data_IF_521422966987
#
_entry.id   IF_521422966987
#
_cell.length_a   1.000
_cell.length_b   1.000
_cell.length_c   1.000
_cell.angle_alpha   90.00
_cell.angle_beta   90.00
_cell.angle_gamma   90.00
#
_symmetry.space_group_name_H-M   'P 1'
#
loop_
_entity.id
_entity.type
_entity.pdbx_description
1 polymer ?
#
# COMPACT_ATOMS: atom_id res chain seq x y z
N UNK A 1 47.34 38.90 12.78
CA UNK A 1 47.75 37.25 13.28
C UNK A 1 47.23 36.47 12.78
N UNK A 2 47.40 35.19 11.89
CA UNK A 2 46.97 34.24 11.12
C UNK A 2 47.70 32.86 12.45
N UNK A 3 46.43 33.13 13.25
CA UNK A 3 46.95 31.78 14.19
C UNK A 3 46.67 30.21 13.12
N UNK A 4 48.09 29.71 13.49
CA UNK A 4 48.58 28.61 12.54
C UNK A 4 47.42 26.84 12.41
N UNK A 5 46.38 27.23 11.88
CA UNK A 5 45.33 26.10 11.49
C UNK A 5 44.44 26.86 10.72
N UNK A 6 44.29 25.71 9.75
CA UNK A 6 42.52 26.03 9.26
C UNK A 6 41.58 25.77 10.36
N UNK A 7 40.58 26.99 10.21
CA UNK A 7 39.67 26.59 11.11
C UNK A 7 39.11 25.84 11.01
N UNK A 8 38.07 25.55 12.67
CA UNK A 8 37.53 24.23 12.59
C UNK A 8 36.01 24.00 11.78
N UNK A 9 35.89 24.96 10.94
CA UNK A 9 35.15 25.49 9.95
C UNK A 9 35.38 25.04 8.42
N UNK A 10 37.01 25.64 8.32
CA UNK A 10 37.00 25.01 6.93
C UNK A 10 37.50 23.66 6.82
N UNK A 11 37.86 23.07 8.23
CA UNK A 11 38.07 21.92 8.11
C UNK A 11 36.91 20.49 8.18
N UNK A 12 35.71 21.18 8.95
CA UNK A 12 34.13 20.25 7.92
C UNK A 12 34.01 20.87 6.73
N UNK A 13 33.82 21.89 6.54
CA UNK A 13 34.15 22.06 4.80
C UNK A 13 35.03 21.14 3.94
N UNK A 14 36.12 21.04 4.61
CA UNK A 14 36.93 20.46 3.49
C UNK A 14 36.22 18.50 3.73
N UNK A 15 36.13 18.28 4.95
CA UNK A 15 35.56 16.52 4.84
C UNK A 15 34.38 16.82 4.43
N UNK A 16 33.71 17.60 4.14
CA UNK A 16 32.15 17.82 3.46
C UNK A 16 32.61 17.72 1.80
N UNK A 17 33.65 18.31 1.27
CA UNK A 17 33.64 18.47 0.08
C UNK A 17 34.41 17.08 -0.69
N UNK A 18 34.95 16.68 0.37
CA UNK A 18 35.96 14.80 -0.01
C UNK A 18 34.77 14.13 0.16
N UNK A 19 33.84 14.21 1.11
CA UNK A 19 32.81 13.55 1.17
C UNK A 19 32.09 13.18 0.03
N UNK A 20 31.46 14.74 -0.46
CA UNK A 20 30.86 14.63 -2.15
C UNK A 20 31.53 14.05 -3.06
N UNK A 21 32.74 14.18 -3.16
CA UNK A 21 33.62 13.68 -4.28
C UNK A 21 33.95 11.77 -4.12
N UNK A 22 33.65 11.49 -2.98
CA UNK A 22 34.12 9.71 -2.95
C UNK A 22 32.68 8.95 -3.52
N UNK A 23 31.40 10.02 -3.10
CA UNK A 23 29.83 9.53 -3.80
C UNK A 23 29.72 8.96 -4.90
N UNK A 24 29.42 7.58 -5.25
CA UNK A 24 28.86 7.69 -6.19
C UNK A 24 27.93 8.06 -6.75
N UNK A 25 28.18 8.50 -8.48
CA UNK A 25 27.27 9.06 -9.30
C UNK A 25 25.61 8.28 -8.74
N UNK A 26 24.98 9.21 -9.19
CA UNK A 26 23.41 9.08 -9.26
C UNK A 26 22.94 8.25 -9.97
N UNK A 27 21.50 7.26 -9.63
CA UNK A 27 21.33 6.21 -10.44
C UNK A 27 20.51 6.55 -11.54
N UNK A 28 20.78 6.31 -12.75
CA UNK A 28 20.29 6.38 -14.15
C UNK A 28 18.79 5.65 -14.39
N UNK A 29 18.13 6.40 -15.21
CA UNK A 29 17.24 5.42 -15.84
C UNK A 29 17.79 4.07 -16.21
N UNK A 30 18.32 4.59 -16.80
CA UNK A 30 19.19 2.61 -18.05
C UNK A 30 19.33 1.90 -16.87
N UNK A 31 20.19 2.20 -16.07
CA UNK A 31 20.21 1.33 -14.81
C UNK A 31 19.28 0.23 -13.93
N UNK A 32 18.25 1.14 -13.95
CA UNK A 32 16.90 0.53 -13.50
C UNK A 32 16.46 -0.74 -14.45
N UNK A 33 16.17 0.19 -15.97
CA UNK A 33 15.96 -0.65 -16.62
C UNK A 33 17.10 -2.46 -17.23
N UNK A 34 18.14 -1.83 -16.82
CA UNK A 34 18.68 -3.09 -16.23
C UNK A 34 18.72 -4.37 -15.38
N UNK A 35 18.21 -3.53 -14.43
CA UNK A 35 18.46 -4.40 -12.75
C UNK A 35 16.74 -3.82 -12.56
N UNK A 36 15.90 -4.05 -12.68
CA UNK A 36 14.59 -3.84 -12.22
C UNK A 36 14.18 -4.06 -10.73
N UNK A 37 13.90 -2.86 -9.80
CA UNK A 37 13.89 -3.00 -8.33
C UNK A 37 12.96 -4.31 -7.82
N UNK A 38 12.06 -4.87 -8.54
CA UNK A 38 11.84 -6.27 -7.84
C UNK A 38 12.81 -7.08 -7.95
N UNK A 39 13.90 -7.37 -8.73
CA UNK A 39 15.35 -8.08 -9.16
C UNK A 39 16.08 -7.99 -8.06
N UNK A 40 16.51 -6.70 -7.91
CA UNK A 40 17.66 -6.17 -6.81
C UNK A 40 17.58 -7.20 -5.99
N UNK A 41 16.63 -6.67 -5.14
CA UNK A 41 17.00 -8.04 -3.59
C UNK A 41 17.06 -9.22 -3.70
N UNK A 42 15.90 -9.84 -4.97
CA UNK A 42 16.79 -11.47 -5.56
C UNK A 42 18.06 -11.45 -5.38
N UNK A 43 18.44 -10.79 -6.20
CA UNK A 43 20.09 -10.66 -6.76
C UNK A 43 20.85 -11.11 -5.45
N UNK A 44 20.58 -10.27 -5.10
CA UNK A 44 21.72 -9.70 -3.39
C UNK A 44 21.39 -11.01 -2.83
N UNK A 45 20.38 -11.34 -2.66
CA UNK A 45 19.99 -12.58 -1.43
C UNK A 45 20.94 -14.01 -2.72
N UNK A 46 20.82 -13.64 -3.65
CA UNK A 46 21.80 -14.67 -4.64
C UNK A 46 23.31 -15.02 -4.19
N UNK A 47 23.67 -13.39 -4.56
CA UNK A 47 25.04 -13.11 -3.93
C UNK A 47 25.41 -13.74 -2.32
N UNK A 48 24.53 -13.57 -1.84
CA UNK A 48 24.58 -14.38 -0.33
C UNK A 48 24.51 -16.03 -0.18
N UNK A 49 24.29 -16.67 -1.33
CA UNK A 49 23.95 -18.20 -1.86
C UNK A 49 22.58 -18.67 -1.02
N UNK A 50 21.86 -17.48 -1.27
CA UNK A 50 20.12 -18.03 -0.83
C UNK A 50 19.42 -18.21 -2.62
N UNK A 51 18.53 -19.15 -2.48
CA UNK A 51 18.10 -19.45 -3.74
C UNK A 51 16.44 -19.35 -3.78
N UNK A 52 16.14 -19.25 -4.44
CA UNK A 52 14.20 -19.01 -5.04
C UNK A 52 14.05 -20.16 -4.67
N UNK A 53 12.60 -19.99 -3.80
CA UNK A 53 12.04 -21.36 -2.59
C UNK A 53 12.64 -21.53 -1.90
N UNK A 54 13.77 -21.48 -1.29
CA UNK A 54 14.44 -21.78 -0.02
C UNK A 54 14.03 -21.20 0.72
N UNK A 55 13.75 -21.23 1.90
CA UNK A 55 13.32 -20.47 3.63
C UNK A 55 15.11 -19.73 3.90
N UNK A 56 14.96 -18.38 4.49
CA UNK A 56 16.05 -18.01 4.93
C UNK A 56 17.01 -19.14 6.35
N UNK A 57 17.89 -19.23 6.36
CA UNK A 57 18.97 -19.47 7.26
C UNK A 57 19.86 -20.69 7.36
N UNK A 58 20.37 -21.11 8.08
CA UNK A 58 21.60 -21.92 7.70
C UNK A 58 20.98 -23.66 7.74
N UNK A 59 19.55 -24.13 8.11
CA UNK A 59 18.92 -25.36 7.91
C UNK A 59 17.69 -25.34 6.64
N UNK A 60 17.75 -23.93 5.85
CA UNK A 60 16.63 -23.81 5.12
C UNK A 60 14.98 -24.42 5.51
N UNK A 61 14.81 -23.75 6.78
CA UNK A 61 13.94 -24.56 7.58
C UNK A 61 12.99 -23.45 8.27
N UNK A 62 12.05 -22.24 7.52
CA UNK A 62 11.40 -21.49 7.90
C UNK A 62 10.31 -21.01 6.73
N UNK A 63 9.63 -20.31 6.99
CA UNK A 63 8.76 -19.71 6.19
C UNK A 63 8.92 -19.07 4.63
N UNK A 64 8.84 -19.26 3.80
CA UNK A 64 9.04 -19.23 1.95
C UNK A 64 8.40 -17.85 1.86
N UNK A 65 7.24 -18.22 2.16
CA UNK A 65 6.43 -16.97 1.85
C UNK A 65 5.87 -15.62 3.47
N UNK A 66 5.68 -14.66 2.49
CA UNK A 66 5.69 -13.63 3.67
C UNK A 66 4.66 -14.06 4.74
N UNK A 67 4.12 -13.58 5.73
CA UNK A 67 3.09 -14.05 6.91
C UNK A 67 2.18 -12.55 6.68
N UNK A 68 0.82 -12.97 5.85
CA UNK A 68 -0.02 -11.72 5.70
C UNK A 68 -0.82 -11.64 6.54
N UNK A 69 -0.44 -10.13 6.79
CA UNK A 69 -1.06 -9.11 7.86
C UNK A 69 -2.83 -9.06 8.07
N UNK A 70 -3.22 -9.87 9.20
CA UNK A 70 -4.21 -9.69 9.35
C UNK A 70 -4.89 -9.18 10.34
N UNK A 71 -5.56 -7.79 9.53
CA UNK A 71 -6.22 -6.47 10.50
C UNK A 71 -7.18 -7.03 11.63
N UNK A 72 -6.92 -6.67 13.20
CA UNK A 72 -7.59 -6.76 13.47
C UNK A 72 -8.99 -6.02 13.70
N UNK A 73 -9.90 -6.17 13.64
CA UNK A 73 -11.44 -5.69 13.80
C UNK A 73 -11.60 -4.93 15.51
N UNK A 74 -11.90 -3.40 14.91
CA UNK A 74 -11.65 -2.23 16.44
C UNK A 74 -12.72 -3.29 17.38
N UNK A 75 -12.50 -3.27 18.87
CA UNK A 75 -13.97 -3.15 19.65
C UNK A 75 -13.62 -4.69 19.55
N UNK A 76 -13.12 -5.29 19.14
CA UNK A 76 -12.98 -7.09 19.44
C UNK A 76 -12.27 -7.24 20.64
N UNK A 77 -12.48 -8.22 21.45
CA UNK A 77 -11.29 -8.58 22.56
C UNK A 77 -10.65 -9.64 22.28
N UNK A 78 -9.72 -9.46 23.03
CA UNK A 78 -8.59 -10.58 22.97
C UNK A 78 -8.97 -12.22 22.82
N UNK A 79 -8.95 -13.03 21.67
CA UNK A 79 -9.60 -14.13 21.35
C UNK A 79 -10.70 -14.14 20.84
N UNK A 80 -11.16 -13.04 20.52
CA UNK A 80 -12.32 -13.41 19.51
C UNK A 80 -12.39 -13.00 18.39
N UNK A 81 -13.00 -13.89 17.57
CA UNK A 81 -12.74 -14.33 16.06
C UNK A 81 -14.04 -13.25 15.73
N UNK A 82 -14.06 -12.58 14.35
CA UNK A 82 -14.50 -11.45 13.71
C UNK A 82 -15.52 -12.48 13.13
N UNK A 83 -17.08 -12.01 13.60
CA UNK A 83 -18.06 -12.32 12.84
C UNK A 83 -17.84 -12.73 11.20
N UNK A 84 -18.12 -14.07 10.94
CA UNK A 84 -18.30 -14.22 9.10
C UNK A 84 -19.30 -13.60 8.52
N UNK A 85 -18.85 -13.16 7.78
CA UNK A 85 -19.68 -12.00 6.95
C UNK A 85 -20.63 -13.05 5.87
N UNK A 86 -21.76 -13.28 6.79
CA UNK A 86 -22.94 -14.67 5.63
C UNK A 86 -22.88 -13.65 4.44
N UNK A 87 -23.04 -14.18 3.19
CA UNK A 87 -23.89 -13.81 2.31
C UNK A 87 -24.96 -14.06 2.37
N UNK A 88 -25.47 -12.95 2.08
CA UNK A 88 -27.28 -12.75 2.19
C UNK A 88 -27.74 -13.51 1.29
N UNK A 89 -28.08 -14.98 1.16
CA UNK A 89 -28.82 -15.41 0.98
C UNK A 89 -30.28 -15.11 0.31
N UNK A 90 -30.57 -14.70 -0.89
CA UNK A 90 -32.21 -13.99 -1.17
C UNK A 90 -32.84 -14.67 -0.65
N UNK A 91 -33.82 -13.93 0.04
CA UNK A 91 -35.37 -14.77 1.03
C UNK A 91 -35.91 -15.02 -0.20
N UNK A 92 -36.66 -15.98 -0.59
CA UNK A 92 -37.43 -16.87 -1.08
C UNK A 92 -38.81 -16.13 -0.64
N UNK A 93 -39.49 -15.29 -2.51
CA UNK A 93 -40.57 -14.51 -2.42
C UNK A 93 -41.67 -15.55 -2.09
N UNK A 94 -42.34 -14.94 -1.43
CA UNK A 94 -43.66 -15.88 -0.98
C UNK A 94 -44.61 -15.64 -2.17
N UNK A 95 -45.57 -16.48 -2.53
CA UNK A 95 -46.47 -16.18 -3.82
C UNK A 95 -47.43 -15.52 -3.64
N UNK A 96 -46.78 -13.94 -4.46
CA UNK A 96 -47.59 -12.61 -4.36
C UNK A 96 -47.22 -11.66 -4.10
N UNK A 97 -45.71 -11.74 -3.64
CA UNK A 97 -44.58 -10.64 -3.59
C UNK A 97 -43.95 -10.45 -4.29
N UNK A 98 -43.48 -8.87 -5.04
CA UNK A 98 -42.85 -8.78 -6.27
C UNK A 98 -41.67 -7.92 -5.39
N UNK A 99 -40.67 -8.22 -6.45
CA UNK A 99 -39.14 -7.72 -5.39
C UNK A 99 -38.80 -6.07 -6.07
N UNK A 100 -40.11 -5.54 -6.60
CA UNK A 100 -40.26 -4.54 -7.04
C UNK A 100 -40.04 -3.47 -6.67
N UNK A 101 -39.01 -2.12 -5.79
CA UNK A 101 -39.21 -1.09 -5.44
C UNK A 101 -40.50 -0.13 -5.60
N UNK A 102 -41.52 -0.15 -5.09
CA UNK A 102 -42.02 0.31 -5.58
C UNK A 102 -42.11 1.59 -5.79
N UNK A 103 -42.27 2.54 -7.03
CA UNK A 103 -41.94 3.87 -7.34
C UNK A 103 -42.10 4.71 -6.29
N UNK A 104 -41.48 5.27 -5.30
CA UNK A 104 -41.49 6.52 -4.48
C UNK A 104 -42.44 7.55 -5.65
N UNK A 105 -44.05 8.35 -4.47
CA UNK A 105 -44.84 9.06 -4.88
C UNK A 105 -44.21 10.09 -4.65
N UNK A 106 -42.92 10.65 -4.16
CA UNK A 106 -42.10 12.25 -4.26
C UNK A 106 -42.15 12.84 -5.85
N UNK A 107 -42.98 13.60 -6.32
CA UNK A 107 -43.15 14.41 -7.53
C UNK A 107 -42.05 14.58 -7.88
N UNK A 108 -41.50 14.09 -9.10
CA UNK A 108 -40.47 14.39 -9.90
C UNK A 108 -40.44 15.67 -10.28
N UNK A 109 -39.77 17.03 -9.75
CA UNK A 109 -39.57 18.01 -9.50
C UNK A 109 -39.43 18.66 -11.34
N UNK A 110 -38.57 18.13 -12.05
CA UNK A 110 -38.84 18.17 -13.69
C UNK A 110 -40.57 18.35 -14.72
N UNK A 111 -41.33 16.72 -13.94
CA UNK A 111 -42.24 16.97 -14.26
C UNK A 111 -43.45 17.65 -13.96
N UNK A 112 -43.34 18.37 -12.76
CA UNK A 112 -43.81 19.23 -12.67
C UNK A 112 -43.55 20.82 -13.05
N UNK A 113 -41.95 21.07 -13.61
CA UNK A 113 -42.42 22.25 -13.89
C UNK A 113 -42.88 22.31 -15.35
N UNK A 114 -42.88 21.16 -15.98
CA UNK A 114 -43.10 21.13 -17.54
C UNK A 114 -44.90 21.10 -17.77
N UNK A 115 -45.81 20.55 -16.32
CA UNK A 115 -47.18 20.74 -16.38
C UNK A 115 -47.74 22.28 -16.30
N UNK A 116 -46.71 23.04 -16.11
CA UNK A 116 -47.33 24.07 -15.53
C UNK A 116 -48.23 25.01 -14.34
N UNK A 117 -48.03 23.92 -13.28
CA UNK A 117 -48.81 24.23 -12.29
C UNK A 117 -47.84 25.10 -11.51
N UNK A 118 -47.88 26.56 -11.27
CA UNK A 118 -47.53 27.37 -9.96
C UNK A 118 -47.95 26.83 -8.58
N UNK A 119 -47.22 26.69 -7.67
CA UNK A 119 -47.66 26.49 -6.31
C UNK A 119 -48.54 28.09 -5.86
N UNK A 120 -49.87 27.55 -5.17
CA UNK A 120 -50.10 28.88 -5.00
C UNK A 120 -49.72 29.19 -3.35
#
# INVERSE_FOLDING_TARGET
ESFIGKSLQEKELQAFKEDIEDLPNQASMDEYESMPIEDFGKAMLRGMGWEEGKAVGRMHRGMVEAVEFIPRAGRLGLGAQPAVKEEHQKKYIKPGESREKKPDLVRDPQVAAEAGLKNV
#
